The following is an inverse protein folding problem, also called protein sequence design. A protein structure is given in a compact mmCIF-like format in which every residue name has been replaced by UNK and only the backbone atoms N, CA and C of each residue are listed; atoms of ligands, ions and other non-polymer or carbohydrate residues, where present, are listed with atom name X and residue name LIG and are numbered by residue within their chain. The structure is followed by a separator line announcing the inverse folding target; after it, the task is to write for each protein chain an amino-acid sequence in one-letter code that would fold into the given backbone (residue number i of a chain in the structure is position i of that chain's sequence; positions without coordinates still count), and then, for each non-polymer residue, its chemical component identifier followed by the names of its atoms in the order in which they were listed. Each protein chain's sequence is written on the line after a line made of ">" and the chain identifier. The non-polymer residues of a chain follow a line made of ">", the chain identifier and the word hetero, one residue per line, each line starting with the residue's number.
data_IF_363555659315
#
_entry.id   IF_363555659315
#
_cell.length_a   1.000
_cell.length_b   1.000
_cell.length_c   1.000
_cell.angle_alpha   90.00
_cell.angle_beta   90.00
_cell.angle_gamma   90.00
#
_symmetry.space_group_name_H-M   'P 1'
#
loop_
_entity.id
_entity.type
_entity.pdbx_description
1 polymer ?
#
# COMPACT_ATOMS: atom_id res chain seq x y z
N UNK A 1 -16.17 -16.32 23.40
CA UNK A 1 -15.29 -16.85 22.84
C UNK A 1 -15.19 -17.43 21.40
N UNK A 2 -14.27 -16.79 20.52
CA UNK A 2 -14.49 -17.37 19.15
C UNK A 2 -13.04 -18.76 18.79
N UNK A 3 -12.80 -19.64 18.67
CA UNK A 3 -11.79 -20.78 18.72
C UNK A 3 -11.46 -20.24 16.94
N UNK A 4 -10.36 -19.82 16.81
CA UNK A 4 -9.55 -19.59 15.64
C UNK A 4 -8.92 -21.14 15.13
N UNK A 5 -9.48 -21.51 14.02
CA UNK A 5 -8.63 -23.09 13.70
C UNK A 5 -8.03 -22.38 12.13
N UNK A 6 -6.87 -22.97 12.04
CA UNK A 6 -5.99 -22.62 10.65
C UNK A 6 -5.88 -23.84 10.21
N UNK A 7 -5.88 -24.43 9.28
CA UNK A 7 -5.71 -25.63 8.41
C UNK A 7 -4.74 -24.94 7.21
N UNK A 8 -3.48 -25.91 7.43
CA UNK A 8 -2.58 -25.46 6.25
C UNK A 8 -1.76 -26.78 5.43
N UNK A 9 -1.32 -26.55 4.26
CA UNK A 9 -0.76 -27.37 3.94
C UNK A 9 0.92 -27.38 3.70
N UNK A 10 1.42 -26.26 4.63
CA UNK A 10 2.89 -25.95 5.07
C UNK A 10 3.56 -27.11 5.83
N UNK A 11 4.84 -27.52 5.73
CA UNK A 11 5.33 -28.04 7.32
C UNK A 11 5.75 -27.82 8.02
N UNK A 12 5.91 -28.16 9.26
CA UNK A 12 6.58 -27.52 10.00
C UNK A 12 8.03 -26.96 10.17
N UNK A 13 8.62 -27.49 9.60
CA UNK A 13 10.14 -27.12 9.03
C UNK A 13 9.61 -25.77 8.06
N UNK A 14 9.06 -25.50 6.99
CA UNK A 14 8.66 -24.25 6.26
C UNK A 14 7.47 -23.30 7.62
N UNK A 15 6.89 -23.50 8.12
CA UNK A 15 6.12 -22.81 8.99
C UNK A 15 5.81 -22.91 9.70
N UNK A 16 6.55 -22.65 11.19
CA UNK A 16 6.61 -23.46 12.53
C UNK A 16 5.13 -22.91 13.27
N UNK A 17 4.56 -23.96 14.31
CA UNK A 17 3.08 -23.51 14.50
C UNK A 17 3.04 -22.23 15.19
N UNK A 18 3.91 -21.56 15.89
CA UNK A 18 3.65 -20.71 16.18
C UNK A 18 3.48 -19.20 15.66
N UNK A 19 3.83 -19.57 14.32
CA UNK A 19 4.14 -18.22 13.29
C UNK A 19 3.10 -18.31 12.03
N UNK A 20 2.09 -19.28 12.06
CA UNK A 20 1.07 -19.92 11.26
C UNK A 20 -0.03 -18.75 11.55
N UNK A 21 0.03 -18.29 12.96
CA UNK A 21 -0.97 -17.41 12.76
C UNK A 21 -0.98 -15.97 12.33
N UNK A 22 0.46 -15.33 12.76
CA UNK A 22 1.38 -14.01 12.25
C UNK A 22 1.26 -14.27 10.60
N UNK A 23 1.21 -15.26 10.30
CA UNK A 23 1.37 -15.32 8.51
C UNK A 23 -0.43 -15.28 7.92
N UNK A 24 -1.32 -15.71 8.60
CA UNK A 24 -2.54 -15.83 8.09
C UNK A 24 -3.18 -14.42 8.81
N UNK A 25 -2.46 -13.61 9.31
CA UNK A 25 -2.99 -12.63 9.58
C UNK A 25 -2.30 -10.97 8.29
N UNK A 26 -1.26 -11.24 7.46
CA UNK A 26 -1.27 -11.13 6.37
C UNK A 26 -2.30 -10.84 5.29
N UNK A 27 -3.04 -12.06 5.61
CA UNK A 27 -4.39 -12.05 4.24
C UNK A 27 -5.24 -10.33 4.76
N UNK A 28 -5.12 -9.60 5.73
CA UNK A 28 -5.75 -8.53 5.78
C UNK A 28 -4.88 -7.56 4.96
N UNK A 29 -3.87 -7.69 4.31
CA UNK A 29 -3.01 -7.10 3.60
C UNK A 29 -4.46 -6.58 2.43
N UNK A 30 -4.46 -7.79 1.49
CA UNK A 30 -5.85 -7.96 0.45
C UNK A 30 -6.92 -6.95 0.83
N UNK A 31 -7.06 -6.78 1.93
CA UNK A 31 -8.68 -6.16 2.58
C UNK A 31 -8.09 -4.73 2.73
N UNK A 32 -7.22 -4.61 2.53
CA UNK A 32 -6.59 -3.24 2.97
C UNK A 32 -6.47 -2.84 1.51
N UNK A 33 -5.94 -3.40 0.69
CA UNK A 33 -5.91 -3.12 -0.97
C UNK A 33 -7.26 -2.81 -1.88
N UNK A 34 -8.47 -4.24 -1.07
CA UNK A 34 -9.27 -3.59 -1.90
C UNK A 34 -9.96 -2.11 -1.19
N UNK A 35 -9.67 -2.09 0.30
CA UNK A 35 -11.08 -1.01 0.72
C UNK A 35 -10.37 0.24 -0.03
N UNK A 36 -8.84 0.11 -0.29
CA UNK A 36 -8.03 1.35 -0.65
C UNK A 36 -9.05 1.95 -2.09
N UNK A 37 -8.85 0.07 -3.37
CA UNK A 37 -9.47 0.54 -3.94
C UNK A 37 -10.70 0.99 -4.44
N UNK A 38 -11.71 0.46 -3.21
CA UNK A 38 -13.11 1.26 -3.61
C UNK A 38 -13.20 2.64 -2.67
N UNK A 39 -12.26 3.01 -1.77
CA UNK A 39 -12.60 4.26 -1.13
C UNK A 39 -11.75 5.64 -1.84
N UNK A 40 -10.84 5.11 -3.12
CA UNK A 40 -10.24 6.15 -3.82
C UNK A 40 -10.63 5.62 -5.41
N UNK A 41 -10.91 4.12 -5.87
CA UNK A 41 -11.08 4.50 -7.34
C UNK A 41 -12.60 3.93 -7.67
N UNK A 42 -13.56 4.08 -6.35
CA UNK A 42 -14.70 3.97 -6.55
C UNK A 42 -15.23 2.88 -7.42
N UNK A 43 -14.35 1.66 -7.18
CA UNK A 43 -14.92 0.31 -8.34
C UNK A 43 -15.99 -0.18 -7.85
N UNK A 44 -15.92 -0.03 -7.06
CA UNK A 44 -17.87 -0.83 -6.64
C UNK A 44 -18.75 -0.05 -7.12
N UNK A 45 -18.47 1.36 -6.99
CA UNK A 45 -19.75 2.51 -7.62
C UNK A 45 -20.14 2.39 -9.01
N UNK A 46 -21.39 1.54 -9.12
CA UNK A 46 -21.82 0.72 -10.40
C UNK A 46 -22.99 1.71 -11.05
N UNK A 47 -22.47 3.21 -11.85
CA UNK A 47 -23.51 3.63 -12.56
C UNK A 47 -24.54 2.74 -13.61
N UNK A 48 -25.75 3.28 -13.40
CA UNK A 48 -27.08 2.50 -14.56
C UNK A 48 -26.32 3.52 -15.88
N UNK A 49 -25.74 3.13 -16.55
CA UNK A 49 -25.38 3.45 -17.84
C UNK A 49 -24.82 2.50 -18.79
N UNK A 50 -25.33 2.71 -20.44
CA UNK A 50 -24.72 1.30 -21.37
C UNK A 50 -23.36 0.49 -21.11
N UNK A 51 -23.70 -0.54 -21.44
CA UNK A 51 -22.54 -1.41 -21.38
C UNK A 51 -21.59 -1.22 -21.48
N UNK A 52 -21.50 -0.40 -22.52
CA UNK A 52 -20.09 -0.23 -23.40
C UNK A 52 -19.18 1.39 -22.53
N UNK A 53 -20.09 1.91 -22.38
CA UNK A 53 -19.42 3.10 -21.16
C UNK A 53 -19.13 2.53 -19.54
N UNK A 54 -19.86 1.32 -19.37
CA UNK A 54 -19.36 1.32 -18.00
C UNK A 54 -18.01 0.19 -18.10
N UNK A 55 -17.79 -0.59 -19.09
CA UNK A 55 -16.28 -1.66 -19.30
C UNK A 55 -15.32 -0.06 -19.92
N UNK A 56 -15.42 0.88 -20.66
CA UNK A 56 -14.94 1.98 -20.54
C UNK A 56 -14.54 2.42 -19.44
N UNK A 57 -15.58 3.12 -18.35
CA UNK A 57 -14.90 3.57 -17.33
C UNK A 57 -14.04 2.18 -16.74
N UNK A 58 -14.88 1.55 -16.22
CA UNK A 58 -14.06 0.16 -15.54
C UNK A 58 -12.68 0.18 -15.84
N UNK A 59 -12.50 -0.23 -16.98
CA UNK A 59 -10.57 0.02 -17.98
C UNK A 59 -9.96 0.93 -17.59
N UNK A 60 -10.53 2.10 -17.44
CA UNK A 60 -10.33 3.60 -17.25
C UNK A 60 -9.61 3.29 -16.02
N UNK A 61 -10.78 2.98 -14.54
CA UNK A 61 -10.54 2.89 -13.07
C UNK A 61 -9.17 2.10 -13.28
N UNK A 62 -9.18 0.66 -14.05
CA UNK A 62 -8.08 -0.48 -13.51
C UNK A 62 -6.85 -0.30 -13.95
N UNK A 63 -6.47 0.48 -15.28
CA UNK A 63 -5.49 1.32 -15.21
C UNK A 63 -4.98 2.17 -14.38
N UNK A 64 -5.83 3.01 -13.86
CA UNK A 64 -5.58 3.93 -13.10
C UNK A 64 -4.81 3.33 -11.71
N UNK A 65 -5.34 2.63 -11.05
CA UNK A 65 -5.33 1.42 -10.16
C UNK A 65 -4.00 0.80 -9.87
N UNK A 66 -4.10 0.23 -11.19
CA UNK A 66 -2.43 0.01 -11.64
C UNK A 66 -1.14 0.60 -11.82
N UNK A 67 -1.30 2.04 -12.06
CA UNK A 67 -0.53 3.15 -12.04
C UNK A 67 -0.28 3.63 -10.82
N UNK A 68 -1.18 3.42 -9.98
CA UNK A 68 -1.49 4.00 -8.79
C UNK A 68 0.16 2.55 -8.00
N UNK A 69 -0.78 2.20 -7.78
CA UNK A 69 -0.16 0.61 -7.19
C UNK A 69 1.35 0.36 -7.57
N UNK A 70 1.64 0.51 -8.95
CA UNK A 70 3.04 0.42 -9.42
C UNK A 70 3.68 1.59 -8.77
N UNK A 71 3.13 2.56 -8.72
CA UNK A 71 4.20 3.62 -8.18
C UNK A 71 4.16 3.42 -7.08
N UNK A 72 3.22 3.24 -6.13
CA UNK A 72 3.25 2.95 -4.39
C UNK A 72 4.20 2.08 -4.47
N UNK A 73 4.28 0.77 -4.96
CA UNK A 73 5.45 -0.24 -4.79
C UNK A 73 7.01 0.24 -5.20
N UNK A 74 7.03 0.88 -6.32
CA UNK A 74 8.29 1.54 -6.61
C UNK A 74 8.70 2.36 -5.03
N UNK A 75 7.77 3.07 -4.69
CA UNK A 75 8.03 4.39 -4.18
C UNK A 75 8.23 3.81 -2.49
N UNK A 76 7.79 2.84 -2.07
CA UNK A 76 8.25 2.03 -1.03
C UNK A 76 9.53 1.59 -1.04
N UNK A 77 9.71 1.06 -2.04
CA UNK A 77 11.30 -0.13 -1.98
C UNK A 77 12.23 0.79 -1.97
N UNK A 78 12.44 2.11 -3.00
CA UNK A 78 13.42 3.09 -2.93
C UNK A 78 13.58 3.85 -1.04
N UNK A 79 11.94 3.49 -0.66
CA UNK A 79 11.78 4.27 0.88
C UNK A 79 12.87 3.29 1.67
N UNK A 80 12.36 2.20 1.91
CA UNK A 80 12.79 0.65 2.74
C UNK A 80 14.58 0.56 2.06
N UNK A 81 14.85 0.96 0.88
CA UNK A 81 16.51 0.93 0.65
C UNK A 81 17.33 1.85 1.71
N UNK A 82 16.63 3.35 1.33
CA UNK A 82 17.41 4.58 1.43
C UNK A 82 17.43 5.07 2.82
N UNK A 83 15.85 4.65 3.15
CA UNK A 83 16.10 5.43 4.38
C UNK A 83 15.04 4.02 5.54
N UNK A 84 15.41 2.91 5.47
CA UNK A 84 14.58 2.05 6.00
C UNK A 84 13.28 2.56 6.82
N UNK A 85 12.26 2.95 5.98
CA UNK A 85 10.94 3.64 6.20
C UNK A 85 9.63 2.72 5.81
N UNK A 86 8.56 2.21 6.49
CA UNK A 86 7.73 1.35 6.02
C UNK A 86 6.99 2.18 5.52
N UNK A 87 6.41 2.28 4.16
CA UNK A 87 5.25 3.10 3.74
C UNK A 87 4.24 2.52 4.14
N UNK A 88 2.88 3.46 4.37
CA UNK A 88 1.55 2.83 4.21
C UNK A 88 0.83 3.26 2.90
N UNK A 89 0.76 1.48 2.73
CA UNK A 89 -0.55 1.63 1.19
C UNK A 89 -1.45 2.77 1.48
N UNK A 90 -2.39 2.85 2.26
CA UNK A 90 -3.54 3.58 2.22
C UNK A 90 -3.00 5.10 2.00
N UNK A 91 -2.67 5.87 2.80
CA UNK A 91 -1.90 7.36 2.51
C UNK A 91 -1.21 7.40 1.39
N UNK A 92 -0.04 6.06 0.55
CA UNK A 92 0.58 6.61 -0.32
C UNK A 92 -0.05 6.65 -1.51
N UNK A 93 -1.34 5.66 -1.77
CA UNK A 93 -1.68 5.62 -2.96
C UNK A 93 -2.97 6.57 -3.36
N UNK A 94 -3.30 7.33 -1.80
CA UNK A 94 -4.28 8.83 -1.54
C UNK A 94 -3.37 9.76 -2.54
N UNK A 95 -1.81 9.92 -1.53
CA UNK A 95 -1.15 11.43 -2.41
C UNK A 95 -0.91 10.81 -3.76
N UNK A 96 -0.57 9.71 -4.39
CA UNK A 96 0.00 9.37 -5.44
C UNK A 96 -1.23 9.83 -6.22
N UNK A 97 -2.44 9.54 -6.11
CA UNK A 97 -3.44 9.52 -6.95
C UNK A 97 -3.81 11.08 -7.31
N UNK A 98 -3.65 12.04 -6.46
CA UNK A 98 -3.31 13.41 -6.19
C UNK A 98 -2.79 13.68 -7.45
N UNK A 99 -1.34 13.13 -7.71
CA UNK A 99 -0.27 13.52 -7.99
C UNK A 99 -0.68 13.03 -9.82
N UNK A 100 -1.81 12.42 -10.08
CA UNK A 100 -1.92 11.90 -11.72
C UNK A 100 -1.57 12.79 -12.77
N UNK A 101 -2.26 14.16 -12.43
CA UNK A 101 -2.67 15.11 -13.44
C UNK A 101 -1.33 15.83 -13.89
N UNK A 102 -0.43 16.03 -12.84
CA UNK A 102 1.04 16.33 -13.15
C UNK A 102 1.67 15.38 -13.61
N UNK A 103 1.48 13.91 -12.96
CA UNK A 103 2.46 12.93 -14.05
C UNK A 103 2.20 12.92 -14.90
N UNK A 104 1.10 13.21 -15.43
CA UNK A 104 0.17 12.99 -17.06
C UNK A 104 0.70 14.35 -17.92
N UNK A 105 0.71 15.16 -17.28
CA UNK A 105 1.15 16.43 -18.04
C UNK A 105 2.92 16.44 -18.33
N UNK A 106 3.66 16.10 -17.22
CA UNK A 106 4.98 15.65 -17.44
C UNK A 106 5.59 14.72 -18.54
N UNK A 107 4.57 13.82 -18.54
CA UNK A 107 4.87 12.50 -19.56
C UNK A 107 5.23 13.37 -20.50
N UNK A 108 3.80 14.22 -21.28
CA UNK A 108 3.36 14.87 -22.41
C UNK A 108 5.07 15.64 -22.53
N UNK A 109 5.51 16.38 -21.64
CA UNK A 109 6.40 17.40 -21.88
C UNK A 109 8.22 16.83 -21.65
N UNK A 110 8.27 15.63 -21.03
CA UNK A 110 9.94 15.08 -21.47
C UNK A 110 9.67 14.40 -19.54
N UNK A 111 11.28 13.54 -19.85
CA UNK A 111 11.85 12.86 -19.30
C UNK A 111 12.13 13.34 -17.87
N UNK A 112 12.79 14.40 -18.18
CA UNK A 112 13.14 15.77 -17.25
C UNK A 112 12.03 16.26 -16.22
N UNK A 113 11.18 16.31 -16.69
CA UNK A 113 9.75 17.09 -15.97
C UNK A 113 9.75 15.84 -14.63
N UNK A 114 9.22 14.50 -15.59
CA UNK A 114 8.38 13.55 -15.02
C UNK A 114 9.83 13.53 -14.21
N UNK A 115 10.95 13.15 -14.21
CA UNK A 115 11.75 13.41 -12.95
C UNK A 115 11.65 13.93 -11.79
N UNK A 116 11.66 15.15 -12.06
CA UNK A 116 11.59 16.00 -11.19
C UNK A 116 10.30 15.88 -10.16
N UNK A 117 8.83 15.78 -11.22
CA UNK A 117 7.63 15.52 -10.44
C UNK A 117 7.73 14.16 -9.66
N UNK A 118 8.67 13.01 -10.26
CA UNK A 118 8.88 12.15 -9.39
C UNK A 118 9.37 11.89 -8.17
N UNK A 119 10.26 13.23 -7.93
CA UNK A 119 11.35 12.98 -6.71
C UNK A 119 10.75 13.98 -5.71
N UNK A 120 9.77 15.09 -6.32
CA UNK A 120 8.99 15.53 -4.90
C UNK A 120 7.80 15.10 -4.66
N UNK A 121 7.23 13.76 -5.66
CA UNK A 121 6.22 12.85 -4.94
C UNK A 121 7.18 11.79 -4.19
N UNK A 122 8.45 11.78 -4.39
CA UNK A 122 9.08 10.52 -3.26
C UNK A 122 9.13 11.48 -2.07
N UNK A 123 9.90 12.61 -2.33
CA UNK A 123 9.79 13.24 -1.07
C UNK A 123 8.95 13.78 -0.13
N UNK A 124 7.20 13.78 -0.55
CA UNK A 124 6.50 13.89 0.12
C UNK A 124 5.84 12.67 0.75
N UNK A 125 5.75 11.38 -0.09
CA UNK A 125 5.94 10.35 0.36
C UNK A 125 6.93 10.08 1.71
N UNK A 126 8.07 10.20 1.60
CA UNK A 126 9.44 10.28 2.55
C UNK A 126 8.45 10.65 4.12
N UNK A 127 8.23 12.57 3.73
CA UNK A 127 7.79 12.99 4.63
C UNK A 127 6.51 12.33 5.74
N UNK A 128 5.35 12.14 4.55
CA UNK A 128 3.77 12.21 5.42
C UNK A 128 3.17 10.58 4.87
N UNK A 129 3.82 9.82 4.50
CA UNK A 129 3.81 8.58 3.67
C UNK A 129 4.25 7.54 4.95
N UNK A 130 4.73 7.26 5.94
CA UNK A 130 5.30 6.67 7.10
C UNK A 130 3.90 6.04 7.82
N UNK A 131 4.29 4.67 7.82
CA UNK A 131 3.13 3.86 8.57
C UNK A 131 3.41 3.99 9.77
N UNK A 132 1.59 4.13 10.41
CA UNK A 132 1.91 3.90 11.83
C UNK A 132 2.01 2.61 12.53
N UNK A 133 2.87 2.68 13.42
CA UNK A 133 2.79 1.74 14.43
C UNK A 133 1.95 1.43 15.18
N UNK A 134 1.09 0.85 15.90
CA UNK A 134 0.26 0.19 16.81
C UNK A 134 0.37 -0.02 17.71
N UNK A 135 0.52 -0.11 18.98
CA UNK A 135 1.26 -0.76 20.04
C UNK A 135 0.15 -2.19 20.30
N UNK A 136 0.64 -2.81 20.63
CA UNK A 136 1.07 -4.48 20.17
C UNK A 136 0.41 -5.28 18.94
N UNK A 137 0.92 -4.02 17.85
CA UNK A 137 0.01 -4.86 16.87
C UNK A 137 1.54 -4.41 15.57
N UNK A 138 1.37 -6.06 15.11
CA UNK A 138 2.93 -6.16 14.37
C UNK A 138 2.45 -5.60 12.78
N UNK A 139 3.38 -4.55 12.20
CA UNK A 139 3.31 -4.58 10.86
C UNK A 139 3.35 -5.75 9.69
N UNK A 140 3.41 -5.49 8.44
CA UNK A 140 4.04 -6.54 7.70
C UNK A 140 5.09 -6.79 7.55
N UNK A 141 5.89 -5.80 8.01
CA UNK A 141 7.63 -5.69 8.17
C UNK A 141 7.79 -6.80 9.59
N UNK A 142 7.13 -6.49 10.51
CA UNK A 142 7.49 -7.11 11.48
C UNK A 142 7.59 -8.58 11.54
N UNK A 143 6.27 -8.88 11.01
CA UNK A 143 6.02 -10.49 10.75
C UNK A 143 6.99 -10.93 9.64
N UNK A 144 7.08 -10.42 8.66
CA UNK A 144 8.21 -10.71 7.64
C UNK A 144 10.18 -10.76 8.10
N UNK A 145 9.88 -9.83 9.18
CA UNK A 145 11.13 -9.63 9.54
C UNK A 145 12.52 -8.81 9.24
N UNK A 146 11.59 -7.71 8.20
CA UNK A 146 12.46 -7.09 7.62
C UNK A 146 12.67 -6.12 8.29
N UNK A 147 14.05 -5.72 8.35
CA UNK A 147 14.57 -4.42 8.90
C UNK A 147 14.04 -2.97 8.65
N UNK A 148 13.52 -2.33 9.34
CA UNK A 148 12.95 -1.33 9.14
C UNK A 148 13.12 0.17 10.76
N UNK A 149 12.71 1.76 10.68
CA UNK A 149 13.12 2.68 11.67
C UNK A 149 11.74 2.28 12.41
N UNK A 150 11.48 2.20 13.21
CA UNK A 150 10.31 1.92 14.22
C UNK A 150 10.21 3.11 14.67
N UNK A 151 8.45 4.12 15.14
CA UNK A 151 8.86 4.81 15.74
C UNK A 151 7.90 4.38 16.70
N UNK A 152 8.46 3.88 18.18
CA UNK A 152 7.68 3.41 19.22
C UNK A 152 7.92 4.78 20.04
N UNK A 153 6.91 5.56 20.02
CA UNK A 153 6.76 6.45 21.17
C UNK A 153 6.84 5.37 22.47
N UNK A 154 7.48 4.87 23.27
CA UNK A 154 7.19 4.79 24.07
C UNK A 154 6.78 5.98 25.60
N UNK A 155 5.43 5.61 26.06
CA UNK A 155 5.41 6.88 26.96
C UNK A 155 5.59 6.28 27.99
N UNK A 156 6.95 7.19 28.52
CA UNK A 156 6.98 6.86 29.78
C UNK A 156 6.15 7.22 30.81
N UNK A 157 5.65 5.87 31.03
CA UNK A 157 4.90 5.70 32.31
C UNK A 157 5.64 6.77 33.70
N UNK A 158 4.96 7.59 33.59
CA UNK A 158 5.40 8.30 35.13
C UNK A 158 4.80 7.52 36.02
#
# INVERSE_FOLDING_TARGET
>A
MGMNVYITNTSLEGVPTNYVHSLYSLRWQIEILFKTWKSFFEIDECKNIKRERLECHLYGQLIGILLCSSTMFQMRQFLLEKTKQELSEYKAIYMIKDYFPLLFQAIAIGTEELLKILHRLYLLLKKNGRKCHRYKKMTVFDILGIVYKTTVKYRQTA
#
